data_IF_825313122375
#
_entry.id   IF_825313122375
#
_cell.length_a   1.000
_cell.length_b   1.000
_cell.length_c   1.000
_cell.angle_alpha   90.00
_cell.angle_beta   90.00
_cell.angle_gamma   90.00
#
_symmetry.space_group_name_H-M   'P 1'
#
loop_
_entity.id
_entity.type
_entity.pdbx_description
1 polymer ?
#
# COMPACT_ATOMS: atom_id res chain seq x y z
N UNK A 1 -10.20 2.45 -10.68
CA UNK A 1 -9.20 1.96 -10.28
C UNK A 1 -7.47 2.25 -11.08
N UNK A 2 -7.07 3.02 -11.12
CA UNK A 2 -5.87 3.21 -12.18
C UNK A 2 -4.57 2.22 -12.54
N UNK A 3 -4.58 1.85 -13.69
CA UNK A 3 -3.50 0.96 -14.14
C UNK A 3 -2.10 1.70 -14.09
N UNK A 4 -1.36 0.80 -13.25
CA UNK A 4 0.52 1.41 -13.35
C UNK A 4 1.25 0.31 -13.36
N UNK A 5 0.69 -0.45 -14.63
CA UNK A 5 1.27 -1.29 -14.61
C UNK A 5 2.23 -2.52 -13.96
N UNK A 6 3.33 -2.86 -13.87
CA UNK A 6 4.41 -3.24 -13.76
C UNK A 6 5.60 -2.72 -12.51
N UNK A 7 4.96 -1.26 -12.14
CA UNK A 7 6.10 -0.28 -11.56
C UNK A 7 5.64 -0.23 -10.09
N UNK A 8 5.00 -1.24 -9.19
CA UNK A 8 5.14 -1.31 -7.87
C UNK A 8 4.92 -0.18 -7.66
N UNK A 9 4.07 1.00 -7.97
CA UNK A 9 3.32 1.87 -7.59
C UNK A 9 4.56 2.93 -7.10
N UNK A 10 5.90 3.50 -8.96
CA UNK A 10 6.87 3.60 -8.06
C UNK A 10 7.14 4.69 -9.62
N UNK A 11 7.81 5.80 -9.16
CA UNK A 11 8.46 6.25 -10.82
C UNK A 11 9.46 5.36 -11.12
N UNK A 12 9.31 4.83 -12.13
CA UNK A 12 10.74 4.07 -12.45
C UNK A 12 11.89 4.35 -12.87
N UNK A 13 12.87 4.24 -12.49
CA UNK A 13 13.89 4.32 -13.30
C UNK A 13 14.14 4.47 -14.55
N UNK A 14 13.56 3.36 -15.32
CA UNK A 14 13.34 3.35 -16.60
C UNK A 14 12.03 3.38 -17.41
N UNK A 15 11.34 4.00 -17.30
CA UNK A 15 9.86 3.84 -17.49
C UNK A 15 9.17 5.68 -17.38
N UNK A 16 7.96 4.98 -16.73
CA UNK A 16 6.74 6.37 -16.48
C UNK A 16 7.12 6.19 -14.98
N UNK A 17 6.22 7.79 -14.58
CA UNK A 17 6.46 8.18 -13.12
C UNK A 17 4.99 7.95 -12.65
N UNK A 18 4.64 6.63 -12.23
CA UNK A 18 3.55 5.96 -11.91
C UNK A 18 2.87 6.53 -10.70
N UNK A 19 3.85 6.89 -9.89
CA UNK A 19 3.82 7.36 -8.60
C UNK A 19 2.94 9.12 -8.88
N UNK A 20 3.57 9.87 -9.40
CA UNK A 20 3.12 11.13 -10.01
C UNK A 20 1.77 11.51 -10.92
N UNK A 21 1.84 10.23 -11.34
CA UNK A 21 0.66 9.50 -11.95
C UNK A 21 -0.71 9.65 -11.03
N UNK A 22 -0.37 8.39 -10.32
CA UNK A 22 -1.71 8.63 -9.16
C UNK A 22 -1.73 9.61 -8.24
N UNK A 23 -1.08 10.52 -8.28
CA UNK A 23 -1.30 11.93 -7.72
C UNK A 23 -1.85 12.65 -8.14
N UNK A 24 -1.62 12.73 -9.83
CA UNK A 24 -2.39 13.73 -10.60
C UNK A 24 -4.01 13.09 -11.06
N UNK A 25 -3.69 11.66 -10.80
CA UNK A 25 -5.09 11.33 -10.68
C UNK A 25 -6.30 11.94 -9.15
N UNK A 26 -5.62 11.81 -8.41
CA UNK A 26 -6.46 12.39 -6.85
C UNK A 26 -7.14 13.69 -7.40
N UNK A 27 -5.91 14.54 -8.08
CA UNK A 27 -6.27 15.69 -7.81
C UNK A 27 -7.37 15.90 -9.20
N UNK A 28 -6.88 15.22 -10.18
CA UNK A 28 -8.09 15.71 -11.46
C UNK A 28 -9.53 14.92 -11.10
N UNK A 29 -9.46 13.71 -10.41
CA UNK A 29 -10.73 13.68 -9.75
C UNK A 29 -11.69 14.37 -9.12
N UNK A 30 -10.62 15.48 -7.87
CA UNK A 30 -11.39 16.33 -7.00
C UNK A 30 -11.35 17.48 -8.33
N UNK A 31 -11.14 17.76 -9.30
CA UNK A 31 -11.25 19.06 -9.89
C UNK A 31 -12.57 18.87 -10.94
N UNK A 32 -13.25 17.62 -11.29
CA UNK A 32 -13.65 17.13 -12.19
C UNK A 32 -15.49 16.38 -11.48
N UNK A 33 -14.93 15.91 -10.19
CA UNK A 33 -16.39 15.43 -9.64
C UNK A 33 -16.43 16.13 -8.00
N UNK A 34 -17.73 16.57 -7.64
CA UNK A 34 -17.78 17.16 -6.32
C UNK A 34 -16.92 16.40 -4.75
N UNK A 35 -16.29 15.84 -5.10
CA UNK A 35 -15.44 15.47 -4.29
C UNK A 35 -15.06 16.51 -2.72
N UNK A 36 -14.44 15.83 -1.31
CA UNK A 36 -14.26 16.22 -0.82
C UNK A 36 -12.64 16.38 -0.59
N UNK A 37 -12.32 17.19 -0.38
CA UNK A 37 -10.86 17.42 0.01
C UNK A 37 -9.97 17.43 1.36
N UNK A 38 -11.17 17.31 2.19
CA UNK A 38 -11.11 17.38 3.87
C UNK A 38 -10.09 15.71 3.69
N UNK A 39 -9.30 15.74 4.46
CA UNK A 39 -8.76 14.35 5.06
C UNK A 39 -9.44 13.48 5.16
N UNK A 40 -10.32 13.73 6.03
CA UNK A 40 -11.06 12.72 6.88
C UNK A 40 -12.20 12.20 5.90
N UNK A 41 -12.97 12.57 4.73
CA UNK A 41 -13.53 12.35 3.63
C UNK A 41 -12.72 11.29 2.35
N UNK A 42 -11.64 11.07 2.97
CA UNK A 42 -10.73 10.73 1.95
C UNK A 42 -9.84 9.05 2.20
N UNK A 43 -9.96 8.14 1.88
CA UNK A 43 -9.72 6.93 2.17
C UNK A 43 -9.06 5.94 0.65
N UNK A 44 -8.18 5.03 1.19
CA UNK A 44 -7.00 4.75 -0.03
C UNK A 44 -7.54 3.04 0.92
N UNK A 45 -7.40 2.08 -0.44
CA UNK A 45 -7.56 0.46 -0.31
C UNK A 45 -7.30 0.34 -1.94
N UNK A 46 -6.51 -1.43 -1.36
CA UNK A 46 -6.38 -2.06 -2.43
C UNK A 46 -5.38 -3.30 -1.75
N UNK A 47 -5.48 -4.39 -2.92
CA UNK A 47 -5.36 -5.94 -2.82
C UNK A 47 -3.77 -6.60 -2.98
N UNK A 48 -2.99 -7.03 -2.63
CA UNK A 48 -1.38 -7.52 -3.22
C UNK A 48 -0.97 -6.46 -3.45
N UNK A 49 -0.39 -6.15 -4.28
CA UNK A 49 0.63 -5.77 -5.04
C UNK A 49 0.01 -3.59 -4.78
N UNK A 50 -1.73 -3.85 -4.91
CA UNK A 50 -2.40 -2.22 -4.33
C UNK A 50 -2.16 -1.99 -2.96
N UNK A 51 -2.43 -3.82 -1.98
CA UNK A 51 -1.95 -3.15 -0.46
C UNK A 51 -0.61 -2.59 -0.29
N UNK A 52 0.20 -2.64 -0.85
CA UNK A 52 1.50 -1.95 -1.07
C UNK A 52 1.47 -0.58 -1.79
N UNK A 53 1.22 -0.75 -2.53
CA UNK A 53 0.82 0.53 -2.98
C UNK A 53 -0.03 1.53 -1.81
N UNK A 54 -1.37 0.87 -1.48
CA UNK A 54 -2.25 1.47 -0.47
C UNK A 54 -1.15 1.99 1.08
N UNK A 55 -0.18 1.27 1.17
CA UNK A 55 0.89 1.76 2.75
C UNK A 55 1.60 2.60 1.77
N UNK A 56 2.07 2.43 0.87
CA UNK A 56 3.16 3.76 0.49
C UNK A 56 2.24 5.10 0.40
N UNK A 57 1.08 5.08 0.16
CA UNK A 57 0.49 6.37 -0.44
C UNK A 57 0.04 6.70 1.42
N UNK A 58 0.19 5.82 1.94
CA UNK A 58 -0.71 6.23 3.88
C UNK A 58 0.43 6.80 4.25
N UNK A 59 1.72 6.33 4.04
CA UNK A 59 3.00 6.87 4.67
C UNK A 59 3.20 7.94 3.81
N UNK A 60 3.51 8.47 2.84
CA UNK A 60 4.13 9.41 1.92
C UNK A 60 2.82 10.60 1.66
N UNK A 61 1.81 10.19 2.11
CA UNK A 61 0.60 11.47 1.56
C UNK A 61 -0.49 11.33 2.84
N UNK A 62 -0.17 10.93 3.83
CA UNK A 62 -0.65 10.98 4.97
C UNK A 62 -1.61 11.96 5.67
N UNK A 63 -1.26 13.28 4.31
CA UNK A 63 -2.59 14.05 4.61
C UNK A 63 -3.33 14.64 3.74
N UNK A 64 -3.99 13.02 3.10
CA UNK A 64 -4.47 13.04 2.10
C UNK A 64 -5.25 12.34 2.04
N UNK A 65 -5.56 11.09 3.72
CA UNK A 65 -6.25 9.96 3.52
C UNK A 65 -6.11 10.23 5.13
N UNK A 66 -7.60 9.37 5.95
CA UNK A 66 -7.90 9.69 7.04
C UNK A 66 -7.84 7.82 7.44
N UNK A 67 -8.06 7.26 6.23
CA UNK A 67 -8.31 5.69 6.42
C UNK A 67 -7.57 5.36 5.53
N UNK A 68 -6.85 3.87 5.67
CA UNK A 68 -5.78 3.43 5.06
C UNK A 68 -6.41 1.63 5.13
N UNK A 69 -6.78 0.55 3.63
CA UNK A 69 -7.07 -0.78 4.17
C UNK A 69 -5.91 -1.57 2.95
N UNK A 70 -4.54 -2.15 3.38
CA UNK A 70 -4.09 -2.74 2.63
C UNK A 70 -4.32 -4.50 2.89
N UNK A 71 -5.18 -4.91 1.84
CA UNK A 71 -5.86 -5.99 2.10
C UNK A 71 -4.65 -7.39 1.59
N UNK A 72 -4.40 -8.31 1.64
CA UNK A 72 -2.98 -9.23 1.55
C UNK A 72 -1.81 -8.45 0.71
N UNK A 73 -1.54 -7.16 1.36
CA UNK A 73 -0.56 -6.58 1.05
C UNK A 73 1.11 -7.01 1.16
N UNK A 74 1.55 -6.86 0.05
CA UNK A 74 3.44 -6.66 0.12
C UNK A 74 4.02 -5.41 0.72
N UNK A 75 4.30 -6.22 2.15
CA UNK A 75 5.10 -5.31 2.98
C UNK A 75 6.70 -5.08 2.23
N UNK A 76 7.13 -6.71 2.72
CA UNK A 76 8.64 -6.85 1.85
C UNK A 76 8.44 -6.78 0.53
N UNK A 77 8.89 -5.36 -0.33
CA UNK A 77 8.69 -5.48 -1.70
C UNK A 77 10.29 -6.48 -2.10
N UNK A 78 11.31 -5.98 -1.04
CA UNK A 78 12.69 -6.58 -1.76
C UNK A 78 12.47 -8.47 -2.07
N UNK A 79 11.54 -9.00 -1.99
CA UNK A 79 11.22 -10.79 -2.29
C UNK A 79 11.00 -10.38 -3.43
N UNK A 80 9.57 -9.47 -3.62
CA UNK A 80 9.38 -9.02 -5.54
C UNK A 80 9.86 -8.91 -6.49
N UNK A 81 11.34 -8.27 -6.14
CA UNK A 81 12.68 -7.41 -6.65
C UNK A 81 13.30 -8.22 -7.16
N UNK A 82 13.56 -9.44 -6.30
CA UNK A 82 14.71 -11.10 -6.17
C UNK A 82 13.70 -11.75 -7.04
N UNK A 83 12.82 -11.48 -7.33
CA UNK A 83 12.09 -12.72 -8.45
C UNK A 83 11.74 -12.29 -9.70
N UNK A 84 12.94 -13.58 -10.33
CA UNK A 84 12.75 -13.67 -11.70
C UNK A 84 11.38 -13.50 -12.75
N UNK A 85 10.86 -12.85 -12.46
CA UNK A 85 9.46 -12.66 -13.09
C UNK A 85 9.83 -12.56 -14.35
N UNK A 86 9.44 -13.22 -15.68
CA UNK A 86 9.12 -13.02 -17.24
C UNK A 86 8.54 -11.53 -17.49
N UNK A 87 7.43 -11.25 -16.40
CA UNK A 87 6.75 -10.03 -16.97
C UNK A 87 7.36 -8.60 -16.58
N UNK A 88 7.68 -8.78 -14.83
CA UNK A 88 8.70 -8.16 -14.52
C UNK A 88 9.80 -7.80 -13.93
N UNK A 89 10.41 -6.44 -14.69
CA UNK A 89 11.83 -6.11 -14.55
C UNK A 89 12.10 -4.85 -13.47
N UNK A 90 12.92 -5.74 -12.56
CA UNK A 90 12.79 -5.15 -10.77
C UNK A 90 13.81 -3.85 -11.49
N UNK A 91 14.87 -4.50 -13.04
CA UNK A 91 15.79 -2.50 -12.61
C UNK A 91 14.85 -1.96 -13.10
N UNK A 92 13.71 -1.63 -14.29
CA UNK A 92 12.66 -0.92 -14.89
C UNK A 92 12.42 -0.05 -13.53
N UNK A 93 12.28 -0.77 -12.69
CA UNK A 93 12.01 0.33 -11.60
C UNK A 93 13.10 0.92 -10.44
N UNK A 94 14.07 -0.08 -10.47
CA UNK A 94 14.84 0.62 -9.39
C UNK A 94 16.47 1.07 -9.94
N UNK A 95 16.52 0.81 -11.28
CA UNK A 95 17.68 1.35 -12.15
C UNK A 95 18.63 -0.06 -11.52
N UNK A 96 19.76 0.49 -11.50
CA UNK A 96 20.91 -0.43 -11.28
C UNK A 96 20.77 -1.44 -10.35
N UNK A 97 20.65 -0.51 -9.31
CA UNK A 97 20.86 -0.75 -7.72
C UNK A 97 19.31 -1.44 -7.35
N UNK A 98 19.14 -3.49 -7.71
CA UNK A 98 18.14 -3.74 -7.26
C UNK A 98 17.61 -3.98 -5.63
N UNK A 99 18.54 -3.20 -4.60
CA UNK A 99 18.71 -3.33 -3.30
C UNK A 99 17.34 -1.98 -2.53
N UNK A 100 16.51 -2.63 -2.63
CA UNK A 100 15.24 -1.49 -2.48
C UNK A 100 15.68 -0.90 -0.92
N UNK A 101 16.29 -1.36 0.00
CA UNK A 101 16.49 -1.35 1.43
C UNK A 101 16.71 0.11 1.81
N UNK A 102 16.21 0.70 2.54
CA UNK A 102 16.17 1.97 2.73
C UNK A 102 15.58 2.93 2.14
N UNK A 103 15.26 2.37 0.33
CA UNK A 103 14.35 3.57 -0.54
C UNK A 103 13.09 4.11 -0.21
N UNK A 104 12.70 4.41 -1.06
CA UNK A 104 11.28 5.11 -1.26
C UNK A 104 9.84 3.53 -1.38
N UNK A 105 10.79 2.78 -2.19
CA UNK A 105 10.44 1.59 -2.28
C UNK A 105 9.97 0.43 -0.81
N UNK A 106 11.15 0.90 0.08
CA UNK A 106 10.97 -0.13 0.94
C UNK A 106 9.76 0.85 2.24
N UNK A 107 8.58 -0.12 2.34
CA UNK A 107 7.34 0.17 3.26
C UNK A 107 7.90 0.52 4.83
N UNK A 108 9.52 -0.61 5.26
CA UNK A 108 9.51 -0.30 6.71
C UNK A 108 10.07 0.80 6.54
N UNK A 109 11.19 1.14 5.82
CA UNK A 109 11.72 2.30 5.56
C UNK A 109 10.76 3.80 5.58
N UNK A 110 10.25 3.71 4.78
CA UNK A 110 9.05 4.37 4.95
C UNK A 110 8.33 4.85 6.20
N UNK A 111 8.02 3.79 7.02
CA UNK A 111 7.19 3.63 8.19
C UNK A 111 8.55 4.63 8.86
N UNK A 112 9.23 4.07 9.14
CA UNK A 112 10.46 4.52 10.10
C UNK A 112 10.39 5.94 9.85
N UNK A 113 10.72 6.15 8.56
CA UNK A 113 10.72 7.90 8.28
C UNK A 113 9.46 8.34 8.84
N UNK A 114 7.71 8.36 8.62
CA UNK A 114 7.11 8.47 9.12
C UNK A 114 6.57 8.92 10.65
N UNK A 115 7.60 7.88 11.39
CA UNK A 115 7.25 7.96 12.67
C UNK A 115 8.11 9.22 13.46
N UNK A 116 9.62 9.27 12.97
CA UNK A 116 11.04 9.97 12.98
C UNK A 116 10.51 11.15 12.71
N UNK A 117 9.73 11.98 11.78
CA UNK A 117 9.04 12.89 11.33
C UNK A 117 7.96 13.46 11.89
N UNK A 118 7.18 12.62 13.03
CA UNK A 118 5.70 12.92 13.29
C UNK A 118 4.94 12.69 12.83
N UNK A 119 4.96 12.49 11.42
CA UNK A 119 3.52 12.31 10.83
C UNK A 119 2.19 11.75 11.44
N UNK A 120 1.55 12.05 10.76
CA UNK A 120 -0.12 11.62 11.48
C UNK A 120 -0.78 10.40 10.48
N UNK A 121 0.35 9.27 10.54
CA UNK A 121 -0.45 8.13 10.00
C UNK A 121 -2.19 8.15 10.05
N UNK A 122 -2.33 7.29 8.85
CA UNK A 122 -3.96 7.38 8.52
C UNK A 122 -3.90 5.81 9.54
N UNK A 123 -5.28 5.92 10.07
CA UNK A 123 -6.00 4.49 10.98
C UNK A 123 -5.97 3.24 9.79
N UNK A 124 -5.20 2.48 10.05
CA UNK A 124 -5.16 1.30 9.61
C UNK A 124 -6.11 0.02 9.54
N UNK A 125 -6.58 -0.44 8.68
CA UNK A 125 -7.39 -1.71 8.58
C UNK A 125 -6.48 -2.77 7.59
N UNK A 126 -5.71 -3.77 8.47
CA UNK A 126 -4.69 -4.75 7.40
C UNK A 126 -5.91 -5.68 7.52
N UNK A 127 -6.22 -6.61 6.50
CA UNK A 127 -6.54 -7.40 6.41
C UNK A 127 -6.12 -8.43 5.54
N UNK A 128 -5.94 -10.56 5.59
CA UNK A 128 -4.91 -11.35 4.96
C UNK A 128 -5.32 -12.50 5.18
N UNK A 129 -5.95 -13.55 4.06
CA UNK A 129 -6.73 -14.96 4.39
C UNK A 129 -5.13 -15.53 5.30
N UNK A 130 -6.00 -16.38 6.01
CA UNK A 130 -4.78 -17.31 6.62
C UNK A 130 -4.05 -18.05 5.91
N UNK A 131 -4.71 -18.74 4.73
CA UNK A 131 -4.23 -19.45 3.62
C UNK A 131 -3.27 -18.76 2.85
N UNK A 132 -3.39 -17.40 2.90
CA UNK A 132 -2.53 -17.04 1.79
C UNK A 132 -1.12 -16.71 1.61
N UNK A 133 -0.04 -16.59 0.93
CA UNK A 133 1.23 -16.89 0.71
C UNK A 133 1.91 -15.91 1.54
N UNK A 134 1.39 -14.46 1.42
CA UNK A 134 1.48 -13.10 1.56
C UNK A 134 1.37 -13.15 3.58
N UNK A 135 0.34 -13.64 4.30
CA UNK A 135 -0.10 -14.15 5.47
C UNK A 135 1.52 -13.78 6.91
N UNK A 136 2.28 -14.00 6.60
CA UNK A 136 3.47 -14.01 7.36
C UNK A 136 4.13 -12.91 7.30
N UNK A 137 4.46 -12.18 6.09
CA UNK A 137 4.67 -11.04 5.35
C UNK A 137 3.63 -9.77 6.02
N UNK A 138 2.54 -10.06 6.33
CA UNK A 138 1.28 -8.88 7.06
C UNK A 138 1.60 -8.95 8.46
N UNK A 139 1.70 -10.64 9.23
CA UNK A 139 1.72 -10.68 9.97
C UNK A 139 3.69 -10.13 10.60
N UNK A 140 4.48 -10.26 10.09
CA UNK A 140 6.20 -9.26 10.25
C UNK A 140 5.45 -7.56 10.34
N UNK A 141 4.94 -7.28 8.85
CA UNK A 141 4.65 -6.23 9.07
C UNK A 141 3.52 -5.54 10.55
N UNK A 142 2.73 -6.07 11.15
CA UNK A 142 2.00 -5.74 12.17
C UNK A 142 2.83 -5.75 13.33
N UNK A 143 3.81 -7.03 13.81
CA UNK A 143 4.71 -6.79 14.78
C UNK A 143 5.46 -5.47 14.55
N UNK A 144 6.25 -5.21 13.18
CA UNK A 144 6.70 -3.74 13.64
C UNK A 144 6.19 -2.84 13.88
N UNK A 145 4.52 -2.24 13.41
CA UNK A 145 3.67 -1.17 13.74
C UNK A 145 3.61 -1.45 15.67
N UNK A 146 3.38 -2.99 16.26
CA UNK A 146 3.54 -2.66 18.10
C UNK A 146 4.74 -2.18 18.31
N UNK A 147 5.85 -2.89 17.90
CA UNK A 147 6.76 -2.67 17.95
C UNK A 147 6.89 -0.68 18.74
N UNK A 148 6.92 -0.12 17.19
CA UNK A 148 6.30 1.38 17.19
C UNK A 148 5.18 2.04 18.08
N UNK A 149 4.35 1.51 18.53
CA UNK A 149 3.17 1.39 19.09
C UNK A 149 2.10 2.66 18.04
N UNK A 150 1.97 1.57 16.89
CA UNK A 150 1.33 2.19 16.13
C UNK A 150 0.15 1.45 15.94
N UNK A 151 -1.25 2.34 15.99
CA UNK A 151 -2.33 1.83 16.78
C UNK A 151 -2.70 1.15 15.18
N UNK A 152 -3.59 -0.25 14.86
CA UNK A 152 -3.95 -0.61 13.83
C UNK A 152 -5.43 -1.45 14.02
N UNK A 153 -6.15 -2.10 13.04
CA UNK A 153 -6.76 -2.92 13.46
C UNK A 153 -6.33 -4.06 12.40
N UNK A 154 -6.49 -5.44 12.78
CA UNK A 154 -6.08 -6.54 12.10
C UNK A 154 -7.25 -7.41 11.59
N UNK A 155 -7.58 -7.91 11.08
CA UNK A 155 -8.86 -8.76 10.46
C UNK A 155 -8.18 -9.86 9.48
N UNK A 156 -8.61 -11.04 9.94
CA UNK A 156 -8.02 -12.47 9.19
C UNK A 156 -8.93 -13.44 9.52
N UNK A 157 -9.26 -14.54 8.14
CA UNK A 157 -10.04 -15.06 8.01
C UNK A 157 -9.69 -16.09 7.29
N UNK A 158 -10.28 -17.60 6.96
CA UNK A 158 -9.90 -18.85 6.52
C UNK A 158 -9.98 -17.69 4.48
N UNK A 159 -9.52 -17.93 3.80
CA UNK A 159 -8.81 -17.36 2.71
C UNK A 159 -7.50 -17.20 2.02
N UNK A 160 -7.34 -17.81 1.02
CA UNK A 160 -6.43 -17.57 0.33
C UNK A 160 -5.48 -16.51 -0.69
N UNK A 161 -4.83 -16.26 -1.74
CA UNK A 161 -4.32 -14.94 -2.51
C UNK A 161 -5.37 -14.72 -3.19
N UNK A 162 -6.77 -14.78 -3.25
CA UNK A 162 -7.39 -14.66 -4.57
C UNK A 162 -8.56 -13.56 -4.51
N UNK A 163 -9.57 -13.33 -6.00
CA UNK A 163 -10.43 -12.83 -5.71
C UNK A 163 -11.66 -13.06 -4.94
N UNK A 164 -11.94 -14.22 -4.36
CA UNK A 164 -13.25 -14.92 -3.36
C UNK A 164 -12.84 -14.14 -1.98
N UNK A 165 -11.51 -14.00 -1.72
CA UNK A 165 -11.21 -13.51 -0.47
C UNK A 165 -11.48 -11.84 -0.17
N UNK A 166 -10.73 -11.06 -1.64
CA UNK A 166 -10.74 -9.74 -1.73
C UNK A 166 -12.09 -9.20 -1.85
N UNK A 167 -13.35 -9.68 -2.67
CA UNK A 167 -14.44 -9.46 -2.58
C UNK A 167 -15.69 -9.03 -1.09
N UNK A 168 -14.89 -9.93 -0.13
CA UNK A 168 -14.97 -9.85 0.75
C UNK A 168 -14.28 -8.88 2.13
N UNK A 169 -12.97 -9.02 1.49
CA UNK A 169 -12.08 -7.81 2.71
C UNK A 169 -12.78 -6.31 2.04
N UNK A 170 -12.88 -6.21 0.96
CA UNK A 170 -12.80 -4.93 -0.20
C UNK A 170 -14.32 -4.44 0.83
N UNK A 171 -15.47 -5.34 0.78
CA UNK A 171 -16.84 -4.74 1.03
C UNK A 171 -16.28 -4.32 2.42
N UNK A 172 -15.76 -5.29 3.63
CA UNK A 172 -15.86 -4.44 4.86
C UNK A 172 -14.66 -3.44 5.03
N UNK A 173 -13.95 -3.64 4.17
CA UNK A 173 -13.25 -2.39 4.24
C UNK A 173 -13.76 -0.45 3.68
N UNK A 174 -14.65 -0.92 2.97
CA UNK A 174 -15.69 -0.26 2.72
C UNK A 174 -16.98 0.06 3.67
N UNK A 175 -17.19 -0.99 4.51
CA UNK A 175 -17.69 -0.68 5.96
C UNK A 175 -16.93 0.42 7.13
N UNK A 176 -15.98 -0.10 7.31
CA UNK A 176 -15.00 0.09 7.79
C UNK A 176 -14.56 1.64 7.12
N UNK A 177 -14.65 1.88 6.52
CA UNK A 177 -14.42 3.65 6.29
C UNK A 177 -15.05 4.43 6.67
N UNK A 178 -16.43 4.31 6.41
CA UNK A 178 -17.67 4.95 6.90
C UNK A 178 -17.91 4.65 8.30
N UNK A 179 -17.50 4.11 9.07
CA UNK A 179 -17.41 3.92 10.48
C UNK A 179 -16.62 5.39 11.49
#
# INVERSE_FOLDING_TARGET
MPNVNHSGYSNMAYGHSYYDYILEIYEYVHQIFPLSKNREDNFIAGHSMGGYGTIKFALTQSDKFAKAAPLSAVFQAQHFIDLDWIDFSAQSITGENTNINGTELDTYHLLNKAVENQVEIPKLLIMCGKEDFLYEDNIEFIRNLDEKKIPYTFEDSSGEHNYAYWDKAIKRAIEWFVE
#
